data_IF_856600968255
#
_entry.id   IF_856600968255
#
_cell.length_a   1.000
_cell.length_b   1.000
_cell.length_c   1.000
_cell.angle_alpha   90.00
_cell.angle_beta   90.00
_cell.angle_gamma   90.00
#
_symmetry.space_group_name_H-M   'P 1'
#
loop_
_entity.id
_entity.type
_entity.pdbx_description
1 polymer ?
#
# COMPACT_ATOMS: atom_id res chain seq x y z
N UNK A 1 39.30 -42.77 7.80
CA UNK A 1 38.59 -41.52 8.00
C UNK A 1 39.46 -40.97 7.70
N UNK A 2 40.05 -39.63 6.70
CA UNK A 2 40.52 -38.86 6.64
C UNK A 2 40.42 -37.49 7.24
N UNK A 3 40.88 -36.51 7.92
CA UNK A 3 40.29 -35.51 8.76
C UNK A 3 40.88 -34.25 7.81
N UNK A 4 39.52 -33.61 7.21
CA UNK A 4 39.69 -32.62 6.74
C UNK A 4 40.09 -31.44 7.51
N UNK A 5 41.49 -30.78 7.23
CA UNK A 5 41.66 -29.73 7.81
C UNK A 5 41.96 -28.14 7.37
N UNK A 6 40.53 -28.11 7.87
CA UNK A 6 39.96 -26.62 6.98
C UNK A 6 40.89 -25.39 7.78
N UNK A 7 41.21 -24.61 6.66
CA UNK A 7 42.06 -23.68 6.59
C UNK A 7 41.38 -22.53 7.27
N UNK A 8 42.15 -21.59 8.66
CA UNK A 8 41.42 -20.57 9.05
C UNK A 8 41.40 -19.59 7.99
N UNK A 9 41.84 -19.52 7.02
CA UNK A 9 41.62 -18.96 5.96
C UNK A 9 41.01 -19.18 5.02
N UNK A 10 39.78 -20.61 4.94
CA UNK A 10 38.93 -21.03 4.31
C UNK A 10 37.75 -20.48 4.91
N UNK A 11 37.89 -20.59 6.53
CA UNK A 11 36.82 -19.98 7.43
C UNK A 11 36.15 -18.69 7.24
N UNK A 12 37.49 -17.98 7.53
CA UNK A 12 37.66 -16.33 6.92
C UNK A 12 37.11 -15.61 6.13
N UNK A 13 37.02 -16.53 4.94
CA UNK A 13 36.43 -16.24 3.30
C UNK A 13 34.83 -16.53 3.02
N UNK A 14 34.27 -17.99 3.97
CA UNK A 14 32.92 -18.22 4.30
C UNK A 14 32.22 -17.02 4.96
N UNK A 15 33.13 -16.84 6.22
CA UNK A 15 32.34 -15.36 7.20
C UNK A 15 32.18 -13.96 6.17
N UNK A 16 33.19 -14.07 5.37
CA UNK A 16 33.49 -12.01 4.69
C UNK A 16 31.85 -12.47 3.42
N UNK A 17 31.62 -13.38 2.77
CA UNK A 17 30.46 -13.73 2.06
C UNK A 17 28.75 -13.51 2.77
N UNK A 18 28.95 -14.21 3.78
CA UNK A 18 27.26 -13.70 4.86
C UNK A 18 27.50 -12.56 4.84
N UNK A 19 28.84 -11.51 5.32
CA UNK A 19 28.33 -10.34 5.35
C UNK A 19 28.15 -8.96 4.28
N UNK A 20 27.86 -9.64 2.97
CA UNK A 20 27.10 -9.18 1.63
C UNK A 20 26.35 -9.18 1.81
N UNK A 21 24.78 -9.67 2.41
CA UNK A 21 23.76 -10.39 2.20
C UNK A 21 23.21 -8.62 3.00
N UNK A 22 23.39 -7.53 2.24
CA UNK A 22 22.97 -6.23 2.11
C UNK A 22 21.13 -6.38 1.90
N UNK A 23 20.24 -5.74 2.71
CA UNK A 23 19.05 -6.13 2.24
C UNK A 23 18.49 -4.76 1.50
N UNK A 24 18.94 -4.94 0.29
CA UNK A 24 18.20 -3.69 -0.78
C UNK A 24 16.82 -4.28 -0.91
N UNK A 25 16.22 -3.99 0.69
CA UNK A 25 14.61 -3.32 0.03
C UNK A 25 14.59 -2.47 -1.01
N UNK A 26 14.27 -3.11 -1.89
CA UNK A 26 13.72 -2.17 -3.13
C UNK A 26 12.97 -1.16 -2.73
N UNK A 27 12.89 -0.09 -3.05
CA UNK A 27 12.25 1.00 -2.77
C UNK A 27 10.10 0.35 -3.10
N UNK A 28 9.48 0.09 -2.39
CA UNK A 28 8.69 0.29 -2.91
C UNK A 28 8.49 1.26 -4.38
N UNK A 29 8.06 0.60 -5.64
CA UNK A 29 7.57 1.53 -6.13
C UNK A 29 6.85 2.58 -6.82
N UNK A 30 7.09 3.76 -6.16
CA UNK A 30 6.53 4.84 -5.25
C UNK A 30 4.90 4.83 -6.57
N UNK A 31 3.77 4.79 -5.89
CA UNK A 31 2.97 5.07 -6.42
C UNK A 31 3.23 6.56 -7.20
N UNK A 32 3.01 6.81 -8.52
CA UNK A 32 3.13 8.26 -9.34
C UNK A 32 1.47 8.73 -8.50
N UNK A 33 1.85 9.78 -8.42
CA UNK A 33 0.66 10.89 -7.64
C UNK A 33 -0.02 12.14 -8.61
N UNK A 34 -1.26 12.33 -9.38
CA UNK A 34 -1.61 13.19 -9.90
C UNK A 34 -2.59 13.82 -9.49
N UNK A 35 -2.05 15.35 -9.03
CA UNK A 35 -2.51 16.75 -8.32
C UNK A 35 -3.03 17.44 -9.17
N UNK A 36 -4.16 18.16 -8.93
CA UNK A 36 -4.70 18.92 -9.53
C UNK A 36 -3.63 20.28 -9.99
N UNK A 37 -3.87 21.12 -11.22
CA UNK A 37 -2.50 21.77 -11.60
C UNK A 37 -2.87 23.19 -10.91
N UNK A 38 -3.95 23.73 -10.55
CA UNK A 38 -4.27 24.74 -9.59
C UNK A 38 -3.82 24.36 -8.06
N UNK A 39 -3.11 23.53 -7.35
CA UNK A 39 -3.05 22.81 -6.22
C UNK A 39 -1.12 23.77 -6.22
N UNK A 40 -1.34 24.49 -5.35
CA UNK A 40 0.01 25.24 -4.50
C UNK A 40 1.03 24.28 -4.50
N UNK A 41 2.57 24.59 -4.69
CA UNK A 41 3.63 23.56 -4.70
C UNK A 41 3.87 23.28 -3.14
N UNK A 42 3.55 23.94 -2.34
CA UNK A 42 3.56 23.73 -0.94
C UNK A 42 2.63 22.43 -0.27
N UNK A 43 1.09 22.55 -1.03
CA UNK A 43 -0.11 22.06 -0.53
C UNK A 43 0.71 20.88 -0.75
N UNK A 44 0.58 20.82 -2.34
CA UNK A 44 1.12 19.22 -3.10
C UNK A 44 2.00 18.07 -2.03
N UNK A 45 3.16 19.50 -1.77
CA UNK A 45 4.53 18.31 -0.81
C UNK A 45 3.59 18.03 0.51
N UNK A 46 2.61 18.71 0.91
CA UNK A 46 2.19 18.02 2.15
C UNK A 46 0.94 16.47 1.84
N UNK A 47 0.31 16.74 0.94
CA UNK A 47 -0.70 15.71 0.14
C UNK A 47 0.08 15.07 0.34
N UNK A 48 1.62 14.54 -1.00
CA UNK A 48 1.93 13.53 -1.14
C UNK A 48 2.24 12.93 0.12
N UNK A 49 2.98 13.81 1.51
CA UNK A 49 3.03 12.97 2.72
C UNK A 49 1.96 12.26 3.29
N UNK A 50 1.00 13.04 2.41
CA UNK A 50 -0.69 12.25 3.36
C UNK A 50 -0.67 11.21 2.53
N UNK A 51 -0.40 10.83 1.12
CA UNK A 51 -1.09 9.89 0.15
C UNK A 51 0.17 8.87 0.45
N UNK A 52 1.26 9.18 0.93
CA UNK A 52 2.40 7.97 1.38
C UNK A 52 2.12 7.41 2.33
N UNK A 53 1.61 7.30 3.36
CA UNK A 53 0.80 7.16 4.13
C UNK A 53 -0.37 6.75 4.14
N UNK A 54 -0.92 7.40 3.25
CA UNK A 54 -2.20 6.22 3.05
C UNK A 54 -2.01 5.30 2.35
N UNK A 55 -1.23 5.27 1.63
CA UNK A 55 -1.14 3.99 0.50
C UNK A 55 -0.73 2.81 1.57
N UNK A 56 0.37 2.85 2.68
CA UNK A 56 0.96 2.25 3.71
C UNK A 56 -0.44 1.63 4.12
N UNK A 57 -1.22 2.35 5.24
CA UNK A 57 -2.68 1.93 5.36
C UNK A 57 -3.47 1.39 4.52
N UNK A 58 -3.37 1.58 3.29
CA UNK A 58 -4.34 1.08 2.58
C UNK A 58 -3.65 -0.27 2.09
N UNK A 59 -2.52 -0.34 2.30
CA UNK A 59 -2.08 -1.93 1.70
C UNK A 59 -2.29 -3.08 3.04
N UNK A 60 -2.30 -2.27 4.40
CA UNK A 60 -2.47 -3.06 5.69
C UNK A 60 -3.68 -3.69 5.50
N UNK A 61 -4.99 -2.67 5.78
CA UNK A 61 -6.14 -2.61 5.84
C UNK A 61 -7.03 -2.91 5.10
N UNK A 62 -7.11 -2.46 3.71
CA UNK A 62 -8.01 -2.14 2.15
C UNK A 62 -7.69 -3.55 1.55
N UNK A 63 -6.30 -3.24 1.23
CA UNK A 63 -5.70 -3.88 0.04
C UNK A 63 -5.41 -5.20 -0.46
N UNK A 64 -5.82 -6.16 0.98
CA UNK A 64 -6.27 -7.44 0.93
C UNK A 64 -7.63 -8.21 0.01
N UNK A 65 -8.19 -7.11 0.21
CA UNK A 65 -9.44 -7.60 -0.61
C UNK A 65 -10.08 -6.55 -1.54
N UNK A 66 -9.27 -5.59 -1.67
CA UNK A 66 -9.91 -4.69 -3.13
C UNK A 66 -8.73 -4.76 -4.04
N UNK A 67 -7.86 -5.09 -3.97
CA UNK A 67 -6.84 -5.21 -4.89
C UNK A 67 -7.15 -6.33 -5.49
N UNK A 68 -7.40 -6.22 -7.38
CA UNK A 68 -7.61 -6.81 -8.31
C UNK A 68 -6.16 -7.80 -9.17
N UNK A 69 -6.67 -9.11 -9.35
CA UNK A 69 -5.36 -9.49 -9.91
C UNK A 69 -5.37 -9.56 -11.28
N UNK A 70 -4.63 -8.83 -12.35
CA UNK A 70 -4.87 -9.26 -13.47
C UNK A 70 -3.53 -9.44 -14.37
N UNK A 71 -3.83 -10.30 -14.90
CA UNK A 71 -2.55 -10.88 -15.74
C UNK A 71 -1.64 -11.37 -14.71
N UNK A 72 -1.33 -11.67 -13.28
CA UNK A 72 -0.59 -12.36 -12.69
C UNK A 72 0.29 -10.59 -11.81
N UNK A 73 -0.58 -9.54 -12.09
CA UNK A 73 -0.22 -8.29 -11.65
C UNK A 73 -1.54 -7.93 -10.22
N UNK A 74 -0.74 -7.39 -9.23
CA UNK A 74 -1.90 -6.97 -8.33
C UNK A 74 -1.89 -5.34 -8.75
N UNK A 75 -3.29 -5.25 -8.82
CA UNK A 75 -3.57 -3.24 -9.26
C UNK A 75 -4.41 -2.94 -8.27
N UNK A 76 -4.68 -1.68 -7.70
CA UNK A 76 -5.37 -0.82 -7.18
C UNK A 76 -6.42 -0.29 -8.10
N UNK A 77 -7.67 -0.69 -7.84
CA UNK A 77 -8.60 -0.17 -8.82
C UNK A 77 -8.86 1.41 -8.47
N UNK A 78 -9.53 1.74 -9.31
CA UNK A 78 -10.15 3.23 -9.63
C UNK A 78 -11.35 3.23 -8.93
N UNK A 79 -11.18 4.13 -7.82
CA UNK A 79 -12.61 4.46 -6.86
C UNK A 79 -13.20 5.63 -7.68
N UNK A 80 -14.48 5.80 -7.76
CA UNK A 80 -15.43 6.91 -8.05
C UNK A 80 -15.36 7.61 -6.70
N UNK A 81 -16.08 9.30 -6.85
CA UNK A 81 -15.26 9.99 -6.03
C UNK A 81 -17.34 9.47 -4.78
N UNK A 82 -17.98 8.77 -5.47
CA UNK A 82 -18.86 8.89 -4.82
C UNK A 82 -18.50 7.31 -4.28
N UNK A 83 -18.02 6.43 -4.53
CA UNK A 83 -17.42 5.31 -3.82
C UNK A 83 -16.31 5.70 -2.51
N UNK A 84 -15.67 6.42 -2.55
CA UNK A 84 -14.86 7.06 -1.72
C UNK A 84 -16.03 7.74 -0.62
N UNK A 85 -16.83 8.61 -0.93
CA UNK A 85 -17.67 9.25 -0.05
C UNK A 85 -18.45 8.22 0.54
N UNK A 86 -18.77 7.09 0.24
CA UNK A 86 -19.78 5.91 0.89
C UNK A 86 -18.76 5.45 2.20
N UNK A 87 -17.33 5.63 1.93
CA UNK A 87 -16.22 5.00 3.03
C UNK A 87 -16.82 5.40 4.66
N UNK A 88 -16.98 7.20 4.49
CA UNK A 88 -17.38 7.81 5.55
C UNK A 88 -18.49 7.51 6.22
N UNK A 89 -19.66 7.26 5.20
CA UNK A 89 -20.73 6.68 5.69
C UNK A 89 -21.01 5.41 6.21
N UNK A 90 -19.93 4.07 5.79
CA UNK A 90 -19.97 2.85 6.54
C UNK A 90 -19.08 2.67 7.54
N UNK A 91 -18.00 3.53 8.35
CA UNK A 91 -17.36 3.30 9.47
C UNK A 91 -18.63 4.01 10.49
N UNK A 92 -19.53 4.64 10.15
CA UNK A 92 -20.27 5.36 11.31
C UNK A 92 -21.50 4.49 11.33
N UNK A 93 -21.68 3.30 10.59
CA UNK A 93 -22.72 2.06 11.12
C UNK A 93 -21.88 0.66 11.48
N UNK A 94 -21.62 0.60 12.57
CA UNK A 94 -21.04 -0.39 13.82
C UNK A 94 -21.69 -1.88 13.40
N UNK A 95 -22.41 -2.34 11.98
CA UNK A 95 -22.43 -3.31 11.62
C UNK A 95 -21.25 -3.78 10.70
N UNK A 96 -20.55 -2.98 9.49
CA UNK A 96 -19.58 -3.18 9.00
C UNK A 96 -18.30 -3.99 9.92
N UNK A 97 -18.07 -2.68 11.20
CA UNK A 97 -17.03 -3.16 11.96
C UNK A 97 -17.15 -4.34 12.28
N UNK A 98 -17.69 -4.91 12.67
CA UNK A 98 -17.73 -6.80 13.01
C UNK A 98 -17.27 -7.65 11.78
N UNK A 99 -17.44 -7.04 10.93
CA UNK A 99 -16.74 -8.11 9.96
C UNK A 99 -15.29 -8.01 9.42
N UNK A 100 -15.31 -6.76 10.20
CA UNK A 100 -13.61 -6.41 9.81
C UNK A 100 -12.71 -7.00 10.93
N UNK A 101 -12.24 -8.40 10.45
CA UNK A 101 -11.36 -8.90 11.54
C UNK A 101 -9.88 -8.29 11.90
N UNK A 102 -9.89 -7.34 12.25
CA UNK A 102 -8.43 -7.16 12.73
C UNK A 102 -8.01 -5.43 12.25
N UNK A 103 -8.54 -4.89 11.80
CA UNK A 103 -7.43 -3.57 11.54
C UNK A 103 -8.40 -2.49 11.37
N UNK A 104 -8.81 -2.07 12.81
CA UNK A 104 -9.95 -0.79 12.62
C UNK A 104 -9.17 -0.05 12.27
N UNK A 105 -9.26 1.26 11.24
CA UNK A 105 -8.36 2.41 10.67
C UNK A 105 -9.59 3.19 11.55
N UNK A 106 -8.66 4.12 11.91
CA UNK A 106 -9.41 5.34 12.38
C UNK A 106 -9.81 6.28 11.61
N UNK A 107 -10.70 7.28 11.86
CA UNK A 107 -11.29 8.42 10.80
C UNK A 107 -9.90 9.18 10.10
N UNK A 108 -8.89 9.41 11.39
CA UNK A 108 -7.69 10.45 10.40
C UNK A 108 -6.86 9.47 9.29
N UNK A 109 -7.05 7.75 9.88
CA UNK A 109 -6.38 7.03 8.83
C UNK A 109 -6.63 6.71 7.49
N UNK A 110 -7.86 6.76 7.72
CA UNK A 110 -9.51 6.84 6.26
C UNK A 110 -8.99 8.14 5.95
N UNK A 111 -8.83 9.11 6.03
CA UNK A 111 -8.56 10.48 5.71
C UNK A 111 -7.65 10.38 4.57
N UNK A 112 -6.19 10.02 5.25
CA UNK A 112 -5.04 9.33 4.54
C UNK A 112 -5.38 8.26 3.19
N UNK A 113 -6.06 7.09 3.74
CA UNK A 113 -6.19 6.19 2.50
C UNK A 113 -6.92 6.57 1.43
N UNK A 114 -7.98 7.57 1.81
CA UNK A 114 -8.74 8.54 0.64
C UNK A 114 -7.98 9.43 -0.10
N UNK A 115 -7.30 9.98 0.61
CA UNK A 115 -6.23 10.79 0.21
C UNK A 115 -5.51 10.24 -1.20
N UNK A 116 -4.91 9.39 -1.29
CA UNK A 116 -4.18 8.01 -1.43
C UNK A 116 -4.98 8.03 -2.61
N UNK A 117 -6.11 7.32 -2.26
CA UNK A 117 -6.84 7.05 -3.79
C UNK A 117 -7.63 8.01 -4.97
N UNK A 118 -7.71 8.86 -4.48
CA UNK A 118 -7.71 10.39 -5.14
C UNK A 118 -6.57 10.44 -5.83
N UNK A 119 -5.63 10.72 -5.37
CA UNK A 119 -4.38 11.18 -6.34
C UNK A 119 -3.49 10.57 -6.46
N UNK A 120 -3.70 8.85 -6.58
CA UNK A 120 -3.23 7.64 -7.18
C UNK A 120 -3.19 8.06 -8.65
N UNK A 121 -2.20 7.72 -9.51
CA UNK A 121 -2.39 7.49 -11.12
C UNK A 121 -3.26 6.62 -11.38
N UNK A 122 -4.21 6.79 -12.26
CA UNK A 122 -5.18 5.99 -12.45
C UNK A 122 -4.71 4.77 -13.41
N UNK A 123 -5.37 3.79 -12.70
CA UNK A 123 -4.92 2.06 -13.32
C UNK A 123 -5.89 1.88 -14.35
N UNK A 124 -6.99 2.69 -14.92
CA UNK A 124 -7.61 2.13 -15.91
C UNK A 124 -8.79 1.52 -15.80
N UNK A 125 -8.59 0.73 -14.74
CA UNK A 125 -9.19 -0.40 -13.50
C UNK A 125 -10.30 -0.21 -12.94
N UNK A 126 -12.09 0.07 -13.51
CA UNK A 126 -12.76 0.49 -12.11
C UNK A 126 -12.76 -0.39 -10.86
N UNK A 127 -13.22 0.18 -9.91
CA UNK A 127 -13.56 -0.65 -8.66
C UNK A 127 -14.64 -1.18 -8.87
N UNK A 128 -14.98 -2.57 -8.98
CA UNK A 128 -15.85 -3.68 -9.36
C UNK A 128 -16.76 -4.22 -8.37
N UNK A 129 -18.04 -3.24 -8.15
CA UNK A 129 -18.83 -3.63 -6.88
C UNK A 129 -19.53 -1.74 -6.27
N UNK A 130 -20.50 -2.11 -7.19
CA UNK A 130 -21.48 -1.26 -6.41
C UNK A 130 -22.81 -1.69 -6.88
N UNK A 131 -22.92 -2.50 -7.31
CA UNK A 131 -24.57 -2.78 -7.06
C UNK A 131 -25.06 -2.93 -6.18
N UNK A 132 -24.62 -1.45 -5.45
CA UNK A 132 -25.58 -1.28 -3.93
C UNK A 132 -27.07 -0.94 -4.30
N UNK A 133 -28.67 -1.73 -4.34
CA UNK A 133 -29.65 -1.26 -4.38
C UNK A 133 -29.42 0.34 -3.31
N UNK A 134 -30.26 1.10 -4.61
CA UNK A 134 -30.92 2.63 -4.17
C UNK A 134 -31.97 1.93 -3.40
#
# INVERSE_FOLDING_TARGET
MKKIKISAFLFCFILLIFMMEGNTQKPPQKAEYEFPPFMEEYVKTDFLKQCIKGEVLYDLSCGKCHNLKIKKKTVIPDFTTEQLQGYDMRLANTEHQNNLNGTQVTTEELGYIISFLTYKKKSGIPATGDNLPH
#
